data_IF_881458506655
#
_entry.id   IF_881458506655
#
_cell.length_a   1.000
_cell.length_b   1.000
_cell.length_c   1.000
_cell.angle_alpha   90.00
_cell.angle_beta   90.00
_cell.angle_gamma   90.00
#
_symmetry.space_group_name_H-M   'P 1'
#
loop_
_entity.id
_entity.type
_entity.pdbx_description
1 polymer ?
#
# COMPACT_ATOMS: atom_id res chain seq x y z
N UNK A 1 0.00 -14.53 -16.83
CA UNK A 1 0.51 -15.11 -15.76
C UNK A 1 1.10 -14.62 -14.75
N UNK A 2 3.06 -15.47 -15.50
CA UNK A 2 4.37 -14.58 -15.06
C UNK A 2 4.13 -13.25 -14.88
N UNK A 3 3.90 -12.59 -15.92
CA UNK A 3 4.25 -10.78 -16.11
C UNK A 3 3.35 -10.17 -15.08
N UNK A 4 2.11 -10.75 -15.03
CA UNK A 4 1.44 -10.13 -13.86
C UNK A 4 1.49 -10.39 -12.58
N UNK A 5 2.20 -11.94 -12.16
CA UNK A 5 2.82 -11.79 -11.00
C UNK A 5 4.49 -11.03 -10.78
N UNK A 6 4.98 -10.70 -11.42
CA UNK A 6 6.05 -9.62 -11.72
C UNK A 6 5.81 -8.26 -11.20
N UNK A 7 4.39 -8.26 -11.82
CA UNK A 7 4.09 -6.51 -11.62
C UNK A 7 3.58 -6.18 -10.12
N UNK A 8 2.84 -7.48 -9.70
CA UNK A 8 2.87 -8.00 -8.82
C UNK A 8 3.87 -7.56 -7.38
N UNK A 9 4.87 -8.21 -7.80
CA UNK A 9 6.04 -8.40 -6.90
C UNK A 9 6.42 -6.73 -6.82
N UNK A 10 6.59 -6.37 -7.98
CA UNK A 10 7.11 -4.83 -7.79
C UNK A 10 5.93 -4.05 -6.78
N UNK A 11 4.70 -4.33 -6.49
CA UNK A 11 3.59 -3.52 -6.13
C UNK A 11 4.05 -4.33 -4.29
N UNK A 12 4.56 -5.55 -4.16
CA UNK A 12 4.34 -6.11 -3.27
C UNK A 12 5.19 -6.05 -2.10
N UNK A 13 6.10 -4.44 -2.52
CA UNK A 13 7.41 -4.18 -2.28
C UNK A 13 6.28 -3.29 -0.50
N UNK A 14 5.06 -2.57 -0.56
CA UNK A 14 4.71 -1.73 -0.32
C UNK A 14 3.35 -2.15 1.04
N UNK A 15 3.09 -3.82 1.51
CA UNK A 15 2.03 -4.23 2.08
C UNK A 15 2.82 -4.60 3.69
N UNK A 16 3.88 -4.98 3.96
CA UNK A 16 4.17 -5.53 5.40
C UNK A 16 5.04 -4.36 6.43
N UNK A 17 3.90 -3.95 7.49
CA UNK A 17 4.72 -3.46 8.68
C UNK A 17 3.84 -1.69 8.61
N UNK A 18 2.65 -1.95 8.89
CA UNK A 18 2.21 -1.25 9.90
C UNK A 18 2.93 -1.40 11.81
N UNK A 19 3.28 -0.47 12.77
CA UNK A 19 3.33 -0.80 14.11
C UNK A 19 3.49 0.11 14.65
N UNK A 20 3.39 2.01 15.62
CA UNK A 20 3.79 1.97 17.05
C UNK A 20 3.43 3.08 17.85
N UNK A 21 1.89 2.85 18.79
CA UNK A 21 1.98 4.33 19.25
C UNK A 21 1.00 4.30 20.13
N UNK A 22 1.32 4.87 21.50
CA UNK A 22 0.05 5.10 22.74
C UNK A 22 -1.03 5.85 21.91
N UNK A 23 -2.08 5.22 22.93
CA UNK A 23 -3.43 5.68 22.08
C UNK A 23 -3.53 7.35 22.37
N UNK A 24 -3.72 7.86 21.01
CA UNK A 24 -3.72 9.30 20.91
C UNK A 24 -5.30 9.14 20.86
N UNK A 25 -5.54 9.90 21.85
CA UNK A 25 -7.37 10.84 22.08
C UNK A 25 -7.63 11.58 21.22
N UNK A 26 -6.60 12.02 19.95
CA UNK A 26 -6.41 13.01 19.34
C UNK A 26 -7.70 12.68 18.53
N UNK A 27 -9.29 13.40 18.48
CA UNK A 27 -10.65 13.17 17.34
C UNK A 27 -9.83 14.08 15.70
N UNK A 28 -8.75 14.36 15.42
CA UNK A 28 -8.32 15.27 14.93
C UNK A 28 -7.10 14.89 13.87
N UNK A 29 -7.46 14.50 13.08
CA UNK A 29 -6.12 14.04 11.97
C UNK A 29 -5.45 15.45 10.84
N UNK A 30 -3.76 15.59 12.33
CA UNK A 30 -3.33 16.41 12.42
C UNK A 30 -1.61 16.20 11.26
N UNK A 31 -2.09 15.84 9.69
CA UNK A 31 -0.68 15.26 9.24
C UNK A 31 -0.93 15.89 7.78
N UNK A 32 -0.12 16.94 7.60
CA UNK A 32 -0.28 17.95 6.45
C UNK A 32 0.07 16.95 5.65
N UNK A 33 0.75 15.37 5.00
CA UNK A 33 1.43 14.80 3.95
C UNK A 33 -0.49 14.36 3.21
N UNK A 34 -1.09 14.41 3.90
CA UNK A 34 -2.49 13.71 3.39
C UNK A 34 -3.02 14.84 2.22
N UNK A 35 -2.51 16.04 1.83
CA UNK A 35 -2.62 17.57 1.23
C UNK A 35 -2.43 16.74 0.48
N UNK A 36 -1.41 15.80 -0.20
CA UNK A 36 -0.60 15.45 -1.39
C UNK A 36 -1.82 14.33 -1.76
N UNK A 37 -2.69 13.40 -1.09
CA UNK A 37 -3.43 12.36 -1.44
C UNK A 37 -4.28 12.61 -2.14
N UNK A 38 -5.15 12.48 -3.10
CA UNK A 38 -6.35 12.48 -3.76
C UNK A 38 -7.48 11.98 -3.32
N UNK A 39 -8.69 12.65 -2.93
CA UNK A 39 -9.58 12.45 -2.20
C UNK A 39 -10.84 11.77 -3.04
N UNK A 40 -10.38 10.81 -3.94
CA UNK A 40 -10.69 10.02 -4.91
C UNK A 40 -9.99 8.55 -4.89
N UNK A 41 -8.57 8.72 -4.31
CA UNK A 41 -7.82 7.53 -4.18
C UNK A 41 -8.66 6.64 -3.43
N UNK A 42 -8.41 5.16 -4.11
CA UNK A 42 -9.20 4.15 -4.19
C UNK A 42 -8.54 3.31 -3.12
N UNK A 43 -7.16 3.48 -2.94
CA UNK A 43 -6.93 2.84 -1.97
C UNK A 43 -5.70 3.71 -1.19
N UNK A 44 -5.82 3.46 0.39
CA UNK A 44 -4.68 4.18 0.96
C UNK A 44 -4.72 3.92 2.51
N UNK A 45 -3.56 3.70 2.67
CA UNK A 45 -2.55 3.41 4.51
C UNK A 45 -1.53 4.46 4.55
N UNK A 46 -2.29 4.86 5.62
CA UNK A 46 -1.11 5.88 6.21
C UNK A 46 -0.92 5.32 7.75
N UNK A 47 0.45 5.55 7.95
CA UNK A 47 0.91 5.03 9.40
C UNK A 47 1.24 6.97 9.74
N UNK A 48 0.17 7.62 10.31
CA UNK A 48 0.26 8.66 10.58
C UNK A 48 1.23 9.19 11.97
N UNK A 49 1.54 8.18 13.00
CA UNK A 49 2.38 8.09 13.92
C UNK A 49 4.00 7.50 13.17
N UNK A 50 4.42 8.00 13.72
CA UNK A 50 6.16 6.97 13.96
C UNK A 50 6.08 5.54 14.11
N UNK A 51 6.76 4.51 13.12
CA UNK A 51 6.55 3.74 13.98
C UNK A 51 8.00 2.93 14.10
N UNK A 52 8.47 2.57 15.48
CA UNK A 52 9.80 2.18 15.08
C UNK A 52 9.86 1.11 14.39
N UNK A 53 10.37 0.88 13.42
CA UNK A 53 10.78 -0.12 12.72
C UNK A 53 11.49 -1.31 12.92
N UNK A 54 12.87 -0.88 13.73
CA UNK A 54 13.94 -1.63 14.37
C UNK A 54 13.08 -2.50 15.48
N UNK A 55 12.32 -2.31 16.28
CA UNK A 55 11.71 -2.87 17.58
C UNK A 55 11.04 -3.70 16.58
N UNK A 56 10.31 -3.27 16.04
CA UNK A 56 8.89 -3.87 15.47
C UNK A 56 9.89 -5.42 14.77
N UNK A 57 10.31 -4.86 13.66
CA UNK A 57 11.27 -5.89 13.27
C UNK A 57 11.69 -7.47 13.96
N UNK A 58 12.50 -6.78 15.02
CA UNK A 58 12.92 -7.67 15.89
C UNK A 58 11.85 -8.87 16.83
N UNK A 59 10.62 -7.98 17.29
CA UNK A 59 9.71 -8.67 17.90
C UNK A 59 9.36 -10.13 16.70
N UNK A 60 8.95 -9.57 15.48
CA UNK A 60 8.42 -10.64 14.61
C UNK A 60 9.42 -11.76 14.50
N UNK A 61 10.52 -11.73 14.62
CA UNK A 61 11.73 -12.55 14.48
C UNK A 61 11.82 -13.31 13.31
N UNK A 62 11.86 -12.46 12.06
CA UNK A 62 11.85 -12.09 10.68
C UNK A 62 13.21 -12.65 10.57
N UNK A 63 12.93 -14.22 10.28
CA UNK A 63 14.56 -15.05 9.59
C UNK A 63 14.96 -14.74 8.21
N UNK A 64 15.57 -14.60 7.52
CA UNK A 64 15.98 -14.73 6.10
C UNK A 64 15.36 -15.89 5.28
N UNK A 65 15.22 -16.85 6.07
CA UNK A 65 15.15 -18.25 5.49
C UNK A 65 13.34 -18.13 5.00
N UNK A 66 12.78 -16.92 5.99
CA UNK A 66 11.37 -17.49 5.93
C UNK A 66 11.24 -17.26 4.03
N UNK A 67 11.51 -15.78 3.79
CA UNK A 67 11.10 -15.07 2.39
C UNK A 67 12.59 -15.35 1.34
N UNK A 68 13.61 -15.75 1.58
CA UNK A 68 14.92 -16.28 1.01
C UNK A 68 15.20 -17.52 0.81
N UNK A 69 14.60 -18.42 1.31
CA UNK A 69 15.02 -19.59 1.22
C UNK A 69 15.71 -20.24 -0.58
N UNK A 70 16.12 -21.29 -0.94
CA UNK A 70 16.67 -22.04 -2.01
C UNK A 70 15.53 -22.40 -2.75
N UNK A 71 14.35 -22.18 -2.57
CA UNK A 71 13.40 -22.65 -3.72
C UNK A 71 12.79 -21.19 -4.15
N UNK A 72 12.18 -20.29 -3.48
CA UNK A 72 12.38 -19.11 -3.63
C UNK A 72 13.23 -18.46 -4.14
N UNK A 73 14.56 -18.12 -3.94
CA UNK A 73 15.70 -17.77 -4.51
C UNK A 73 15.91 -18.00 -6.04
N UNK A 74 15.77 -19.57 -6.71
CA UNK A 74 15.73 -20.27 -7.49
C UNK A 74 14.00 -19.43 -8.46
N UNK A 75 13.12 -19.02 -7.85
CA UNK A 75 11.94 -18.71 -8.27
C UNK A 75 12.30 -16.81 -8.59
N UNK A 76 13.03 -15.96 -7.77
CA UNK A 76 13.49 -15.24 -8.12
C UNK A 76 14.71 -15.03 -9.38
N UNK A 77 15.87 -16.05 -9.41
CA UNK A 77 16.38 -15.97 -10.37
C UNK A 77 15.94 -16.29 -11.38
N UNK A 78 14.51 -16.73 -11.93
CA UNK A 78 14.31 -17.03 -12.75
C UNK A 78 13.39 -16.07 -13.17
N UNK A 79 12.29 -15.16 -12.60
CA UNK A 79 12.17 -14.28 -12.68
C UNK A 79 13.12 -12.91 -13.90
N UNK A 80 14.17 -12.79 -12.84
CA UNK A 80 14.96 -11.78 -12.90
C UNK A 80 15.75 -11.92 -14.04
N UNK A 81 15.87 -12.91 -14.48
CA UNK A 81 16.45 -13.72 -15.77
C UNK A 81 15.21 -12.87 -17.01
N UNK A 82 14.37 -12.68 -16.77
CA UNK A 82 13.47 -12.41 -18.12
C UNK A 82 13.70 -11.51 -18.70
N UNK A 83 14.42 -10.13 -18.18
CA UNK A 83 14.32 -9.01 -18.39
C UNK A 83 15.33 -8.10 -17.52
N UNK A 84 16.38 -7.02 -18.39
CA UNK A 84 16.89 -5.91 -17.12
C UNK A 84 15.80 -5.09 -16.09
N UNK A 85 14.47 -4.99 -16.62
CA UNK A 85 13.56 -4.55 -15.59
C UNK A 85 13.45 -5.61 -14.86
N UNK A 86 12.74 -6.50 -15.28
CA UNK A 86 12.21 -7.87 -13.98
C UNK A 86 13.35 -7.82 -12.95
N UNK A 87 15.15 -7.99 -13.40
CA UNK A 87 15.87 -8.29 -12.77
C UNK A 87 16.61 -6.99 -11.50
N UNK A 88 15.88 -5.78 -12.29
CA UNK A 88 15.53 -4.87 -11.07
C UNK A 88 14.66 -4.75 -10.03
N UNK A 89 13.46 -5.34 -10.55
CA UNK A 89 12.18 -5.23 -9.25
C UNK A 89 12.84 -6.36 -8.27
N UNK A 90 13.47 -7.63 -8.87
CA UNK A 90 13.80 -8.83 -7.95
C UNK A 90 15.05 -8.10 -7.35
N UNK A 91 15.71 -7.31 -7.39
CA UNK A 91 17.41 -6.84 -6.78
C UNK A 91 16.61 -6.36 -5.60
N UNK A 92 15.78 -5.13 -5.98
CA UNK A 92 15.23 -4.06 -5.13
C UNK A 92 14.38 -5.15 -4.05
N UNK A 93 13.50 -6.01 -4.14
CA UNK A 93 12.74 -6.94 -3.39
C UNK A 93 13.45 -7.14 -2.77
N UNK A 94 15.06 -8.46 -3.19
CA UNK A 94 15.89 -8.90 -2.08
C UNK A 94 16.21 -7.88 -1.00
N UNK A 95 16.83 -6.86 -1.74
CA UNK A 95 17.50 -5.94 -0.81
C UNK A 95 17.00 -5.24 0.23
N UNK A 96 15.36 -5.49 0.07
CA UNK A 96 14.63 -5.21 1.21
C UNK A 96 14.23 -6.16 2.05
N UNK A 97 13.60 -7.21 1.53
CA UNK A 97 14.00 -8.52 2.65
C UNK A 97 14.79 -8.57 3.28
N UNK A 98 16.05 -8.14 2.90
CA UNK A 98 17.55 -8.73 3.27
C UNK A 98 17.32 -7.79 4.27
N UNK A 99 16.90 -6.59 4.60
CA UNK A 99 17.26 -5.34 5.42
C UNK A 99 16.06 -5.43 6.25
N UNK A 100 15.12 -5.96 6.54
CA UNK A 100 13.97 -6.68 7.08
C UNK A 100 14.31 -7.62 8.06
N UNK A 101 15.09 -8.12 7.08
CA UNK A 101 15.65 -9.54 8.46
C UNK A 101 17.05 -9.02 9.36
N UNK A 102 17.40 -7.83 8.83
CA UNK A 102 18.80 -7.80 9.58
C UNK A 102 18.37 -6.21 10.34
N UNK A 103 17.74 -6.33 11.52
CA UNK A 103 16.99 -4.91 12.18
C UNK A 103 17.86 -4.09 12.39
N UNK A 104 19.16 -4.25 13.01
CA UNK A 104 20.58 -3.63 13.35
C UNK A 104 21.04 -2.39 12.19
N UNK A 105 20.84 -2.93 10.87
CA UNK A 105 21.49 -2.45 9.91
C UNK A 105 20.21 -1.81 8.54
N UNK A 106 19.09 -2.32 8.87
CA UNK A 106 18.36 -1.58 8.39
C UNK A 106 18.09 0.07 8.03
N UNK A 107 18.50 0.84 8.61
CA UNK A 107 18.40 2.15 8.11
C UNK A 107 19.43 2.11 7.21
N UNK A 108 20.92 1.55 7.69
CA UNK A 108 21.66 1.70 6.74
C UNK A 108 21.66 1.38 5.56
N UNK A 109 20.52 0.29 5.38
CA UNK A 109 21.04 -0.69 4.25
C UNK A 109 19.55 0.16 3.10
N UNK A 110 18.87 1.21 4.16
CA UNK A 110 17.14 1.50 3.47
C UNK A 110 17.65 3.54 3.34
N UNK A 111 18.15 3.53 4.07
CA UNK A 111 17.98 5.26 4.36
C UNK A 111 16.56 5.50 5.00
N UNK A 112 15.45 4.13 5.35
CA UNK A 112 14.67 4.27 6.14
C UNK A 112 14.61 5.19 7.31
N UNK A 113 14.28 5.95 8.36
CA UNK A 113 13.89 6.14 9.42
C UNK A 113 13.66 5.26 10.32
N UNK A 114 14.78 5.24 11.49
CA UNK A 114 13.84 4.12 12.19
C UNK A 114 12.71 4.19 13.24
N UNK A 115 12.49 5.21 13.47
CA UNK A 115 11.66 5.99 13.40
C UNK A 115 10.41 6.44 13.05
N UNK A 116 10.07 5.72 11.08
CA UNK A 116 9.55 6.16 10.51
C UNK A 116 7.50 6.17 10.44
N UNK A 117 7.74 7.32 9.70
CA UNK A 117 5.83 7.57 9.12
C UNK A 117 5.70 6.87 7.94
N UNK A 118 4.72 6.56 7.48
CA UNK A 118 4.50 5.65 6.16
C UNK A 118 3.89 5.89 5.42
N UNK A 119 3.25 5.84 4.16
CA UNK A 119 1.83 6.43 3.07
C UNK A 119 2.30 5.41 1.88
N UNK A 120 0.77 4.58 1.96
CA UNK A 120 0.54 3.96 0.77
C UNK A 120 -0.73 3.87 0.24
N UNK A 121 -0.47 4.78 -1.12
CA UNK A 121 -1.86 5.32 -1.55
C UNK A 121 -2.28 5.09 -3.50
N UNK A 122 -3.07 5.43 -3.96
CA UNK A 122 -3.32 5.69 -5.28
C UNK A 122 -3.75 7.11 -6.31
N UNK A 123 -2.83 7.36 -6.89
CA UNK A 123 -3.23 8.97 -7.66
C UNK A 123 -3.36 8.22 -9.20
N UNK A 124 -4.84 8.12 -8.45
CA UNK A 124 -5.24 7.11 -10.38
C UNK A 124 -5.14 5.80 -9.88
N UNK A 125 -4.45 5.64 -11.42
CA UNK A 125 -3.55 4.40 -11.89
C UNK A 125 -2.29 4.50 -11.29
N UNK A 126 -1.49 5.13 -10.78
CA UNK A 126 -0.18 5.55 -10.16
C UNK A 126 -0.57 5.03 -8.45
N UNK A 127 0.27 3.50 -8.47
CA UNK A 127 0.48 3.28 -6.87
C UNK A 127 1.68 4.20 -6.09
N UNK A 128 1.67 4.69 -4.77
CA UNK A 128 2.46 5.34 -4.68
C UNK A 128 3.15 4.97 -3.57
N UNK A 129 4.04 4.70 -2.43
CA UNK A 129 4.73 4.98 -1.52
C UNK A 129 5.37 5.49 -1.18
N UNK A 130 5.71 6.18 -0.07
CA UNK A 130 6.44 7.42 0.56
C UNK A 130 6.98 6.86 2.31
N UNK A 131 7.80 7.04 2.66
CA UNK A 131 8.32 6.88 4.20
C UNK A 131 8.99 7.81 4.28
N UNK A 132 9.23 8.06 5.40
CA UNK A 132 10.36 9.58 6.26
C UNK A 132 12.32 8.48 6.30
N UNK A 133 12.83 9.28 5.69
CA UNK A 133 14.29 9.07 5.41
C UNK A 133 15.07 9.95 6.62
N UNK A 134 15.93 8.70 7.08
CA UNK A 134 16.90 9.06 8.22
C UNK A 134 18.23 9.57 7.24
N UNK A 135 18.90 8.61 5.75
CA UNK A 135 19.67 8.52 5.57
C UNK A 135 19.54 9.13 3.53
N UNK A 136 19.38 9.90 3.31
CA UNK A 136 18.71 9.96 1.50
C UNK A 136 19.90 9.37 0.61
N UNK A 137 21.08 9.09 1.45
CA UNK A 137 21.93 8.75 0.41
C UNK A 137 22.33 7.21 0.68
N UNK A 138 21.75 6.47 1.46
CA UNK A 138 21.63 5.40 1.81
C UNK A 138 20.33 4.73 0.59
N UNK A 139 19.24 5.95 0.66
CA UNK A 139 17.81 5.65 0.17
C UNK A 139 18.73 5.20 -1.52
N UNK A 140 19.47 6.50 -1.94
CA UNK A 140 19.94 5.99 -3.42
C UNK A 140 20.30 4.74 -3.44
N UNK A 141 21.43 4.93 -2.71
CA UNK A 141 21.87 3.57 -2.65
C UNK A 141 21.64 2.08 -3.05
N UNK A 142 20.49 1.95 -2.35
CA UNK A 142 19.76 0.59 -2.38
C UNK A 142 19.00 0.66 -3.83
N UNK A 143 18.69 1.79 -4.57
CA UNK A 143 18.36 1.83 -5.96
C UNK A 143 19.39 1.65 -6.58
N UNK A 144 20.51 2.11 -6.83
CA UNK A 144 21.51 1.98 -8.06
C UNK A 144 22.43 1.01 -7.49
N UNK A 145 22.21 0.14 -6.47
CA UNK A 145 22.74 -1.46 -6.33
C UNK A 145 21.78 -2.45 -7.13
N UNK A 146 20.10 -1.97 -7.29
CA UNK A 146 19.88 -2.59 -7.77
C UNK A 146 19.92 -2.82 -9.18
N UNK A 147 19.64 -1.18 -9.60
CA UNK A 147 20.19 -0.85 -11.40
C UNK A 147 21.39 -1.59 -11.89
N UNK A 148 22.14 -1.32 -10.99
CA UNK A 148 24.23 -2.34 -11.53
C UNK A 148 23.72 -3.34 -11.78
N UNK A 149 23.34 -4.20 -10.44
CA UNK A 149 23.20 -5.59 -10.53
C UNK A 149 21.92 -6.50 -11.53
N UNK A 150 21.48 -5.26 -12.17
CA UNK A 150 20.39 -5.70 -13.66
C UNK A 150 20.58 -5.35 -14.67
N UNK A 151 21.99 -4.32 -14.81
CA UNK A 151 22.23 -3.72 -16.22
C UNK A 151 21.18 -2.47 -16.25
N UNK A 152 20.02 -2.15 -15.08
CA UNK A 152 18.87 -1.26 -16.12
C UNK A 152 19.77 -0.02 -15.41
N UNK A 153 19.68 0.95 -16.54
CA UNK A 153 19.89 1.85 -16.06
C UNK A 153 19.37 3.16 -16.23
N UNK A 154 19.61 3.98 -14.60
CA UNK A 154 18.62 5.33 -14.23
C UNK A 154 18.33 6.48 -15.30
N UNK A 155 17.72 6.98 -15.66
CA UNK A 155 17.80 8.47 -16.18
C UNK A 155 17.71 9.66 -14.38
N UNK A 156 17.96 10.84 -14.55
CA UNK A 156 17.84 11.77 -14.04
C UNK A 156 16.91 12.54 -14.67
N UNK A 157 15.86 13.08 -14.26
CA UNK A 157 14.84 13.81 -14.68
C UNK A 157 14.52 15.11 -13.96
N UNK A 158 14.02 16.09 -14.34
CA UNK A 158 13.41 17.47 -13.76
C UNK A 158 11.94 17.66 -14.00
N UNK A 159 11.60 18.12 -12.92
CA UNK A 159 10.02 18.61 -13.12
C UNK A 159 9.61 20.03 -11.97
N UNK A 160 9.58 20.76 -12.71
CA UNK A 160 9.23 22.07 -11.90
C UNK A 160 10.49 22.29 -11.08
N UNK A 161 11.65 22.38 -11.45
CA UNK A 161 13.05 22.53 -11.16
C UNK A 161 13.41 21.35 -9.39
N UNK A 162 12.74 19.94 -9.39
CA UNK A 162 12.56 19.19 -8.43
C UNK A 162 13.16 17.95 -9.37
N UNK A 163 14.26 17.44 -8.98
CA UNK A 163 15.29 16.44 -9.59
C UNK A 163 14.48 15.22 -8.87
N UNK A 164 14.04 14.01 -9.93
CA UNK A 164 14.08 13.21 -9.20
C UNK A 164 14.84 11.89 -10.48
N UNK A 165 14.61 10.48 -10.66
CA UNK A 165 15.42 9.40 -11.09
C UNK A 165 14.15 8.65 -11.49
N UNK A 166 14.07 7.90 -12.61
CA UNK A 166 13.26 7.11 -13.34
C UNK A 166 14.00 6.13 -13.97
N UNK A 167 13.30 4.75 -13.98
CA UNK A 167 13.71 3.20 -14.10
C UNK A 167 12.71 2.99 -15.37
N UNK A 168 12.86 2.36 -16.42
CA UNK A 168 12.44 1.92 -17.89
C UNK A 168 12.17 0.85 -17.18
N UNK A 169 10.47 0.69 -16.74
CA UNK A 169 10.32 -0.58 -16.67
C UNK A 169 9.15 -1.13 -18.03
N UNK A 170 9.94 -0.88 -19.37
CA UNK A 170 9.22 -0.82 -20.33
C UNK A 170 9.01 -2.35 -21.03
N UNK A 171 10.49 -2.71 -20.60
CA UNK A 171 10.19 -4.46 -20.87
C UNK A 171 9.16 -5.29 -20.40
N UNK A 172 8.85 -5.05 -19.25
CA UNK A 172 8.25 -5.75 -18.44
C UNK A 172 6.54 -5.12 -18.56
N UNK A 173 6.02 -3.77 -18.55
CA UNK A 173 4.97 -3.44 -18.45
C UNK A 173 5.63 -2.48 -19.42
N UNK A 174 4.84 -2.48 -20.71
CA UNK A 174 4.89 -1.02 -21.95
C UNK A 174 4.68 0.15 -21.19
N UNK A 175 5.22 1.36 -21.17
CA UNK A 175 4.97 2.54 -20.81
C UNK A 175 5.48 2.58 -19.11
N UNK A 176 5.55 1.81 -18.55
CA UNK A 176 5.84 2.09 -17.28
C UNK A 176 7.20 2.89 -17.00
N UNK A 177 7.32 3.51 -15.87
CA UNK A 177 8.40 3.62 -15.44
C UNK A 177 8.63 3.67 -13.32
N UNK A 178 9.30 3.19 -13.04
CA UNK A 178 9.98 3.71 -11.91
C UNK A 178 10.14 4.70 -11.31
N UNK A 179 8.97 5.88 -10.78
CA UNK A 179 9.79 7.30 -10.50
C UNK A 179 10.27 7.26 -8.66
N UNK A 180 11.37 7.27 -9.12
CA UNK A 180 12.36 7.38 -7.25
C UNK A 180 12.27 9.49 -6.76
N UNK A 181 11.63 9.63 -6.06
CA UNK A 181 12.36 11.44 -5.40
C UNK A 181 12.59 11.05 -3.53
N UNK A 182 13.44 12.40 -3.42
CA UNK A 182 13.37 12.66 -2.29
C UNK A 182 13.11 14.05 -2.32
N UNK A 183 11.99 14.52 -1.41
CA UNK A 183 11.27 16.02 -0.90
C UNK A 183 11.04 15.55 0.90
N UNK A 184 11.48 17.23 1.17
CA UNK A 184 11.07 17.43 2.67
C UNK A 184 11.52 16.12 3.66
N UNK A 185 12.45 15.74 3.31
CA UNK A 185 12.83 14.19 3.84
C UNK A 185 11.63 13.02 3.78
N UNK A 186 11.46 12.91 2.87
CA UNK A 186 10.42 12.12 2.40
C UNK A 186 10.94 11.19 0.93
N UNK A 187 11.04 9.93 0.94
CA UNK A 187 11.55 9.13 0.14
C UNK A 187 10.10 8.85 -0.44
N UNK A 188 9.72 8.86 -2.22
CA UNK A 188 8.60 8.86 -2.62
C UNK A 188 9.25 8.18 -4.38
N UNK A 189 8.48 7.06 -4.10
CA UNK A 189 8.31 5.47 -5.22
C UNK A 189 6.96 5.39 -5.59
N UNK A 190 6.97 5.99 -6.85
CA UNK A 190 5.51 6.17 -7.54
C UNK A 190 5.99 5.07 -8.89
N UNK A 191 4.93 4.33 -9.58
CA UNK A 191 4.73 3.51 -10.87
C UNK A 191 3.93 4.36 -11.49
N UNK A 192 4.45 5.08 -12.81
CA UNK A 192 4.01 5.84 -13.49
C UNK A 192 3.67 5.34 -15.18
N UNK A 193 2.76 5.49 -15.44
CA UNK A 193 2.47 5.29 -17.16
C UNK A 193 2.88 6.45 -17.62
N UNK A 194 3.72 6.56 -18.61
CA UNK A 194 4.27 7.63 -19.86
C UNK A 194 3.59 8.47 -20.72
N UNK A 195 1.66 7.86 -20.77
CA UNK A 195 0.57 8.09 -21.15
C UNK A 195 0.37 9.00 -20.32
N UNK A 196 0.32 9.18 -19.24
CA UNK A 196 -0.30 9.93 -17.92
C UNK A 196 0.49 11.68 -18.06
N UNK A 197 -0.44 12.65 -17.46
CA UNK A 197 0.37 13.83 -17.91
C UNK A 197 1.40 14.24 -16.59
N UNK A 198 2.27 15.57 -17.23
CA UNK A 198 2.98 16.08 -16.28
C UNK A 198 2.39 16.46 -14.85
N UNK A 199 1.32 17.16 -14.88
CA UNK A 199 0.11 17.39 -13.61
C UNK A 199 0.24 16.02 -12.79
N UNK A 200 -0.18 15.00 -13.39
CA UNK A 200 -0.69 13.55 -13.20
C UNK A 200 0.93 13.32 -12.43
N UNK A 201 1.91 13.51 -13.07
CA UNK A 201 3.52 13.01 -12.52
C UNK A 201 3.75 14.13 -11.47
N UNK A 202 3.49 15.37 -11.38
CA UNK A 202 3.85 15.93 -10.07
C UNK A 202 3.05 15.48 -9.07
N UNK A 203 1.64 15.61 -8.70
CA UNK A 203 1.00 14.92 -7.75
C UNK A 203 1.70 13.73 -7.56
N UNK A 204 1.65 12.23 -8.20
CA UNK A 204 2.05 11.44 -7.99
C UNK A 204 3.38 11.74 -6.97
N UNK A 205 4.12 12.30 -7.37
CA UNK A 205 5.59 12.66 -6.56
C UNK A 205 5.59 13.36 -5.78
N UNK A 206 4.45 13.96 -5.17
CA UNK A 206 3.94 14.64 -3.92
C UNK A 206 4.62 16.43 -3.91
N UNK A 207 4.78 16.38 -5.65
CA UNK A 207 5.33 17.75 -5.66
C UNK A 207 4.20 19.34 -5.85
N UNK A 208 3.26 18.36 -6.18
CA UNK A 208 2.09 18.90 -6.31
C UNK A 208 0.33 18.75 -5.46
N UNK A 209 0.32 19.41 -4.77
CA UNK A 209 -1.24 18.92 -4.55
C UNK A 209 -2.54 19.13 -5.31
N UNK A 210 -2.91 18.07 -5.20
CA UNK A 210 -4.44 17.73 -5.55
C UNK A 210 -5.79 19.22 -5.04
N UNK A 211 -6.65 18.94 -6.04
CA UNK A 211 -7.44 20.37 -5.57
C UNK A 211 -8.44 19.93 -4.82
N UNK A 212 -8.24 18.75 -4.70
CA UNK A 212 -9.57 17.86 -3.59
C UNK A 212 -8.69 16.58 -2.81
N UNK A 213 -8.27 16.92 -2.04
CA UNK A 213 -7.45 15.68 -0.87
C UNK A 213 -7.91 15.64 0.36
N UNK A 214 -6.98 14.53 1.09
CA UNK A 214 -7.35 14.04 1.65
C UNK A 214 -7.81 14.84 3.39
N UNK A 215 -7.10 15.79 2.96
CA UNK A 215 -6.68 16.71 4.07
C UNK A 215 -7.81 17.71 4.36
N UNK A 216 -8.50 18.08 3.23
CA UNK A 216 -9.40 19.19 2.94
C UNK A 216 -10.80 18.67 2.76
N UNK A 217 -10.86 17.48 2.01
CA UNK A 217 -12.52 16.87 1.73
C UNK A 217 -12.83 16.22 3.14
N UNK A 218 -12.62 16.45 4.31
CA UNK A 218 -13.05 15.96 5.46
C UNK A 218 -13.47 14.34 5.39
N UNK A 219 -13.21 13.43 4.19
CA UNK A 219 -13.77 12.56 3.58
C UNK A 219 -13.08 11.32 5.05
N UNK A 220 -11.66 11.21 5.18
CA UNK A 220 -10.76 10.67 6.30
C UNK A 220 -11.28 10.94 7.69
N UNK A 221 -11.59 12.08 8.20
CA UNK A 221 -12.11 12.32 9.41
C UNK A 221 -13.22 12.17 10.00
N UNK A 222 -14.50 12.04 8.83
CA UNK A 222 -15.69 11.17 9.08
C UNK A 222 -15.33 9.87 8.99
N UNK A 223 -14.88 8.87 8.20
CA UNK A 223 -14.09 7.97 8.75
C UNK A 223 -14.00 7.37 9.58
N UNK A 224 -13.03 7.73 10.08
CA UNK A 224 -12.73 7.79 11.40
C UNK A 224 -13.39 8.34 13.08
N UNK A 225 -14.50 8.93 12.56
CA UNK A 225 -15.54 9.23 13.18
C UNK A 225 -16.61 8.48 13.48
N UNK A 226 -17.01 7.93 12.22
CA UNK A 226 -18.15 7.33 12.15
C UNK A 226 -17.52 5.56 12.59
N UNK A 227 -16.51 5.47 12.33
CA UNK A 227 -15.86 3.55 12.73
C UNK A 227 -15.77 3.67 13.78
N UNK A 228 -15.08 4.87 14.75
CA UNK A 228 -14.67 5.08 15.93
C UNK A 228 -13.01 4.47 15.61
N UNK A 229 -12.42 4.88 14.55
CA UNK A 229 -11.34 3.93 14.26
C UNK A 229 -9.99 5.05 15.39
N UNK A 230 -8.78 4.18 15.25
CA UNK A 230 -7.73 4.49 15.82
C UNK A 230 -6.36 5.50 14.68
N UNK A 231 -6.39 6.92 15.51
CA UNK A 231 -5.45 7.50 13.97
C UNK A 231 -4.28 7.50 13.85
N UNK A 232 -4.01 6.66 14.58
CA UNK A 232 -2.13 5.81 14.52
C UNK A 232 -1.91 5.64 13.25
N UNK A 233 -2.73 4.49 12.98
CA UNK A 233 -2.91 3.96 11.58
C UNK A 233 -4.06 3.84 11.00
N UNK A 234 -4.19 4.11 9.82
CA UNK A 234 -5.51 4.24 9.16
C UNK A 234 -5.74 4.00 7.44
N UNK A 235 -6.38 2.95 6.96
CA UNK A 235 -5.94 2.54 5.98
C UNK A 235 -7.48 2.11 5.26
N UNK A 236 -8.14 2.01 4.11
CA UNK A 236 -9.16 1.83 3.26
C UNK A 236 -8.96 1.58 1.55
N UNK A 237 -9.82 0.41 1.79
CA UNK A 237 -10.19 0.11 0.03
C UNK A 237 -11.61 0.70 -0.23
N UNK A 238 -12.10 2.14 -0.70
CA UNK A 238 -13.08 2.59 -1.33
C UNK A 238 -13.38 1.61 -2.71
N UNK A 239 -14.93 0.93 -2.32
CA UNK A 239 -15.87 0.32 -3.69
C UNK A 239 -16.47 1.68 -4.30
N UNK A 240 -16.65 2.36 -3.63
CA UNK A 240 -17.62 3.54 -4.50
C UNK A 240 -16.72 4.22 -5.37
N UNK A 241 -15.18 4.33 -5.44
CA UNK A 241 -14.05 5.20 -6.10
C UNK A 241 -13.73 3.83 -7.15
N UNK A 242 -13.77 2.70 -6.69
CA UNK A 242 -13.50 1.16 -7.61
C UNK A 242 -14.37 1.10 -8.57
N UNK A 243 -15.53 1.16 -7.78
CA UNK A 243 -16.73 0.79 -8.89
C UNK A 243 -16.70 2.08 -10.16
N UNK A 244 -16.92 3.43 -9.26
CA UNK A 244 -16.74 4.51 -10.76
C UNK A 244 -15.04 4.45 -11.93
N UNK A 245 -14.31 3.89 -11.05
CA UNK A 245 -12.84 3.71 -11.59
C UNK A 245 -13.55 2.23 -13.24
N UNK A 246 -14.19 1.30 -12.83
CA UNK A 246 -14.96 0.10 -13.78
C UNK A 246 -15.52 0.24 -14.58
N UNK A 247 -16.67 1.24 -13.84
CA UNK A 247 -17.75 1.46 -14.91
C UNK A 247 -17.83 2.16 -15.66
N UNK A 248 -16.88 3.50 -15.28
CA UNK A 248 -16.99 4.54 -16.48
C UNK A 248 -16.12 5.15 -16.92
N UNK A 249 -15.98 6.28 -17.71
CA UNK A 249 -14.58 6.44 -18.20
C UNK A 249 -13.76 7.59 -17.55
N UNK A 250 -14.66 8.24 -16.70
CA UNK A 250 -14.19 9.63 -16.03
C UNK A 250 -14.55 9.99 -15.19
N UNK A 251 -15.09 9.01 -14.49
CA UNK A 251 -15.90 9.40 -13.04
C UNK A 251 -14.86 9.63 -12.01
N UNK A 252 -13.97 9.41 -11.95
CA UNK A 252 -12.68 9.24 -11.15
C UNK A 252 -11.08 9.27 -11.68
N UNK A 253 -10.24 9.83 -11.00
CA UNK A 253 -8.67 9.82 -12.17
C UNK A 253 -8.69 8.76 -12.18
N UNK A 254 -8.93 7.52 -11.31
CA UNK A 254 -8.23 5.83 -11.79
C UNK A 254 -9.40 5.49 -13.17
N UNK A 255 -10.56 6.19 -13.06
CA UNK A 255 -11.12 5.57 -14.53
C UNK A 255 -10.51 6.52 -15.61
N UNK A 256 -10.16 7.62 -16.05
CA UNK A 256 -9.20 8.08 -16.66
C UNK A 256 -8.45 7.62 -16.95
N UNK A 257 -7.30 7.41 -16.27
CA UNK A 257 -6.22 6.60 -16.22
C UNK A 257 -6.05 5.58 -16.99
N UNK A 258 -6.70 4.41 -16.64
CA UNK A 258 -7.18 3.29 -17.05
C UNK A 258 -7.51 3.64 -18.67
N UNK A 259 -8.12 4.75 -19.22
CA UNK A 259 -8.22 4.38 -20.85
C UNK A 259 -7.32 5.13 -21.48
N UNK A 260 -6.14 5.87 -20.73
CA UNK A 260 -4.57 6.38 -21.39
C UNK A 260 -3.60 5.53 -21.24
N UNK A 261 -3.97 4.49 -20.26
CA UNK A 261 -2.58 3.45 -19.83
C UNK A 261 -2.71 2.17 -21.16
N UNK A 262 -4.12 1.97 -21.21
CA UNK A 262 -4.59 0.57 -22.33
C UNK A 262 -4.70 1.23 -23.76
N UNK A 263 -3.28 1.12 -24.58
CA UNK A 263 -2.86 1.48 -25.57
C UNK A 263 -3.67 1.22 -26.86
N UNK A 264 -4.38 -0.18 -26.55
CA UNK A 264 -5.09 -0.54 -27.42
C UNK A 264 -6.71 -0.72 -26.99
N UNK A 265 -7.15 0.49 -26.09
CA UNK A 265 -8.36 0.47 -25.46
C UNK A 265 -8.64 -0.67 -24.83
N UNK A 266 -9.46 -0.10 -23.59
CA UNK A 266 -9.85 -1.24 -22.71
C UNK A 266 -10.57 -2.44 -23.07
N UNK A 267 -9.73 -3.76 -22.58
CA UNK A 267 -9.85 -4.87 -22.94
C UNK A 267 -11.84 -4.94 -23.16
N UNK A 268 -12.41 -5.55 -24.16
CA UNK A 268 -13.80 -5.87 -24.09
C UNK A 268 -14.58 -6.73 -22.94
N UNK A 269 -14.00 -7.25 -22.10
CA UNK A 269 -13.69 -7.92 -20.63
C UNK A 269 -14.32 -6.91 -19.62
N UNK A 270 -13.72 -5.15 -19.80
CA UNK A 270 -14.10 -4.27 -19.50
C UNK A 270 -14.93 -3.72 -19.81
N UNK A 271 -15.02 -3.18 -20.94
CA UNK A 271 -16.32 -2.55 -21.66
C UNK A 271 -17.43 -3.28 -21.30
N UNK A 272 -17.80 -4.62 -20.97
CA UNK A 272 -19.13 -5.12 -20.44
C UNK A 272 -19.54 -4.19 -19.10
N UNK A 273 -18.51 -3.99 -18.51
CA UNK A 273 -18.84 -3.13 -17.47
C UNK A 273 -19.19 -1.66 -17.36
N UNK A 274 -19.40 -1.04 -18.58
CA UNK A 274 -19.86 0.19 -18.88
C UNK A 274 -21.08 0.45 -19.49
N UNK A 275 -22.25 -0.81 -18.82
CA UNK A 275 -23.50 -0.48 -19.76
C UNK A 275 -23.96 0.40 -18.20
N UNK A 276 -25.08 0.91 -18.56
CA UNK A 276 -26.20 1.83 -17.66
C UNK A 276 -26.56 1.03 -16.98
N UNK A 277 -27.00 -0.24 -17.14
CA UNK A 277 -27.11 -1.40 -15.87
C UNK A 277 -26.48 -1.51 -15.11
N UNK A 278 -24.58 -2.02 -15.76
CA UNK A 278 -23.47 -2.60 -14.43
C UNK A 278 -23.58 -1.01 -13.56
N UNK A 279 -23.05 0.23 -14.21
CA UNK A 279 -23.05 1.71 -13.60
C UNK A 279 -24.24 1.35 -12.38
N UNK A 280 -25.32 1.79 -12.77
CA UNK A 280 -26.63 1.74 -11.43
C UNK A 280 -26.23 0.73 -10.41
N UNK A 281 -26.22 -1.03 -11.13
CA UNK A 281 -25.92 -1.77 -10.14
C UNK A 281 -24.98 -1.72 -9.02
N UNK A 282 -23.39 -1.64 -9.71
CA UNK A 282 -22.77 -0.93 -9.02
C UNK A 282 -22.14 0.15 -8.05
N UNK A 283 -23.56 1.51 -8.65
CA UNK A 283 -23.47 2.57 -7.40
C UNK A 283 -24.40 2.31 -6.75
N UNK A 284 -25.33 1.56 -6.65
CA UNK A 284 -26.27 0.95 -5.64
C UNK A 284 -24.90 -0.36 -4.77
N UNK A 285 -24.53 -0.87 -5.07
CA UNK A 285 -23.55 -2.00 -3.90
C UNK A 285 -22.80 -1.41 -3.82
N UNK A 286 -22.17 -0.05 -3.97
CA UNK A 286 -20.76 0.63 -3.36
C UNK A 286 -21.57 1.81 -1.96
N UNK A 287 -22.72 2.08 -2.11
CA UNK A 287 -23.14 2.63 -1.19
C UNK A 287 -23.31 1.61 0.19
N UNK A 288 -24.02 0.35 -0.56
CA UNK A 288 -24.48 -0.77 0.37
C UNK A 288 -23.28 -1.53 1.45
N UNK A 289 -22.19 -1.11 0.69
CA UNK A 289 -20.54 -1.74 0.92
C UNK A 289 -19.42 -0.86 1.12
N UNK A 290 -19.42 0.48 1.52
CA UNK A 290 -18.61 1.58 1.52
C UNK A 290 -17.14 0.79 1.18
N UNK A 291 -16.45 -0.17 1.25
CA UNK A 291 -15.40 -0.67 1.36
C UNK A 291 -14.81 -1.79 3.00
N UNK A 292 -13.84 -1.56 2.16
CA UNK A 292 -12.66 -2.05 3.49
C UNK A 292 -11.79 -1.19 4.55
N UNK A 293 -12.39 -0.91 5.66
CA UNK A 293 -11.48 0.36 6.73
C UNK A 293 -11.19 -0.40 7.52
N UNK A 294 -9.68 -0.11 8.16
CA UNK A 294 -9.29 -0.73 9.00
C UNK A 294 -8.35 0.64 9.85
N UNK A 295 -8.24 -0.07 11.28
CA UNK A 295 -7.14 0.89 12.04
C UNK A 295 -5.90 0.02 12.36
N UNK A 296 -5.39 0.56 12.68
CA UNK A 296 -4.30 -0.38 13.96
C UNK A 296 -3.41 0.72 14.56
N UNK A 297 -3.42 0.17 16.01
CA UNK A 297 -2.63 0.76 17.33
C UNK A 297 -2.22 -0.82 18.17
N UNK A 298 -0.20 -0.49 18.50
CA UNK A 298 -0.08 -1.41 19.12
C UNK A 298 0.49 -0.44 20.25
N UNK A 299 0.93 -1.85 21.19
CA UNK A 299 1.51 -0.78 22.63
C UNK A 299 2.44 -1.97 22.46
N UNK A 300 3.85 -1.41 23.03
CA UNK A 300 4.93 -2.27 23.79
C UNK A 300 4.00 -2.83 25.18
N UNK A 301 4.26 -4.32 25.41
CA UNK A 301 4.06 -4.44 26.80
C UNK A 301 5.13 -4.36 27.52
N UNK A 302 6.45 -4.78 27.21
CA UNK A 302 7.53 -5.18 27.41
C UNK A 302 8.97 -4.99 26.27
N UNK A 303 9.94 -4.62 27.11
CA UNK A 303 11.03 -5.24 26.03
C UNK A 303 10.74 -6.47 25.11
N UNK A 304 10.58 -6.31 23.50
CA UNK A 304 10.54 -7.18 22.99
C UNK A 304 9.45 -8.25 22.69
N UNK A 305 8.00 -7.35 23.21
CA UNK A 305 6.58 -8.12 23.52
C UNK A 305 5.72 -6.62 23.15
N UNK A 306 5.21 -7.38 21.48
CA UNK A 306 4.48 -6.27 21.39
C UNK A 306 2.97 -6.82 21.26
N UNK A 307 1.85 -6.42 21.70
CA UNK A 307 0.68 -6.17 21.42
C UNK A 307 -0.36 -5.34 20.96
N UNK A 308 -0.84 -6.36 19.44
CA UNK A 308 -1.22 -5.56 18.08
C UNK A 308 -2.93 -5.29 18.21
N UNK A 309 -3.53 -4.21 18.22
CA UNK A 309 -5.27 -4.20 18.24
C UNK A 309 -4.93 -3.49 16.82
N UNK A 310 -6.15 -4.13 16.08
CA UNK A 310 -6.20 -3.63 14.79
C UNK A 310 -7.94 -3.82 14.42
N UNK A 311 -8.47 -2.97 14.40
CA UNK A 311 -9.69 -3.12 14.05
C UNK A 311 -9.98 -2.91 11.96
N UNK A 312 -10.72 -4.32 11.89
CA UNK A 312 -10.79 -4.29 10.46
C UNK A 312 -12.17 -4.39 9.65
N UNK A 313 -12.84 -3.64 9.43
CA UNK A 313 -14.36 -3.69 9.06
C UNK A 313 -14.40 -3.68 7.81
N UNK A 314 -15.89 -4.29 7.33
CA UNK A 314 -16.63 -4.38 6.22
C UNK A 314 -18.45 -3.73 6.22
N UNK A 315 -17.97 -2.64 6.72
CA UNK A 315 -19.64 -1.84 6.68
C UNK A 315 -20.35 -2.67 5.89
N UNK A 316 -21.62 -2.64 6.42
CA UNK A 316 -22.51 -3.04 5.29
C UNK A 316 -24.05 -2.50 5.68
N UNK A 317 -24.59 -1.67 4.81
CA UNK A 317 -26.03 -1.15 5.57
C UNK A 317 -26.92 -2.33 5.01
N UNK A 318 -26.95 -3.39 4.60
CA UNK A 318 -27.85 -4.52 3.89
C UNK A 318 -28.80 -5.22 5.11
N UNK A 319 -29.77 -5.09 5.36
CA UNK A 319 -30.81 -5.88 6.38
C UNK A 319 -30.52 -7.02 6.73
N UNK A 320 -30.56 -7.67 4.87
CA UNK A 320 -30.33 -8.71 4.79
C UNK A 320 -29.12 -9.56 4.60
N UNK A 321 -28.25 -8.54 4.83
CA UNK A 321 -26.39 -9.28 4.79
C UNK A 321 -26.64 -9.30 6.35
N UNK A 322 -26.66 -8.68 7.32
CA UNK A 322 -26.75 -8.39 8.43
C UNK A 322 -27.62 -9.46 9.20
N UNK A 323 -28.91 -9.84 8.93
CA UNK A 323 -29.95 -11.03 9.06
C UNK A 323 -29.05 -12.27 9.32
N UNK A 324 -28.54 -12.58 7.83
CA UNK A 324 -27.94 -13.06 7.39
C UNK A 324 -26.04 -13.51 7.99
N UNK A 325 -25.88 -13.24 8.23
CA UNK A 325 -24.40 -12.87 8.98
C UNK A 325 -25.05 -13.10 10.67
N UNK A 326 -25.74 -12.53 10.80
CA UNK A 326 -26.25 -12.86 12.77
C UNK A 326 -26.79 -14.25 12.93
N UNK A 327 -27.10 -15.13 11.64
CA UNK A 327 -27.32 -16.35 11.71
C UNK A 327 -26.22 -17.28 12.08
N UNK A 328 -24.83 -16.81 12.06
CA UNK A 328 -23.55 -17.82 12.16
C UNK A 328 -23.04 -17.55 13.33
N UNK A 329 -23.48 -19.62 13.81
CA UNK A 329 -23.19 -19.64 15.18
C UNK A 329 -21.78 -20.13 15.11
N UNK A 330 -21.06 -18.37 15.99
CA UNK A 330 -19.38 -19.26 16.23
C UNK A 330 -19.13 -20.61 16.68
N UNK A 331 -18.23 -21.80 16.85
CA UNK A 331 -17.91 -23.05 17.30
C UNK A 331 -16.99 -22.96 17.85
N UNK A 332 -16.67 -22.86 19.38
CA UNK A 332 -14.98 -22.90 20.09
C UNK A 332 -15.01 -24.78 20.54
N UNK A 333 -14.32 -25.10 19.48
CA UNK A 333 -14.09 -26.66 20.45
C UNK A 333 -14.24 -26.66 21.71
N UNK A 334 -14.47 -27.61 21.98
CA UNK A 334 -14.58 -28.49 23.60
C UNK A 334 -13.25 -28.62 24.09
N UNK A 335 -12.02 -29.06 23.36
CA UNK A 335 -11.06 -28.83 23.46
C UNK A 335 -10.21 -27.95 24.23
N UNK A 336 -10.75 -26.76 23.76
CA UNK A 336 -10.27 -25.39 24.06
C UNK A 336 -10.97 -24.44 25.79
N UNK A 337 -12.13 -25.62 25.83
CA UNK A 337 -12.41 -24.98 26.90
C UNK A 337 -12.09 -25.40 28.60
N UNK A 338 -10.68 -25.44 28.28
CA UNK A 338 -9.83 -25.66 29.50
C UNK A 338 -8.35 -24.66 29.85
N UNK A 339 -8.53 -23.91 28.52
CA UNK A 339 -6.94 -22.85 28.53
C UNK A 339 -6.26 -23.75 27.55
N UNK A 340 -5.12 -22.83 26.74
CA UNK A 340 -4.83 -22.88 25.19
C UNK A 340 -3.10 -24.05 26.11
N UNK A 341 -2.96 -25.28 25.24
CA UNK A 341 -1.54 -25.92 25.48
C UNK A 341 -0.61 -25.11 25.04
N UNK A 342 0.40 -25.38 25.42
CA UNK A 342 1.98 -24.88 24.76
C UNK A 342 1.43 -25.15 23.14
N UNK A 343 1.79 -23.95 22.72
CA UNK A 343 2.20 -24.11 21.20
C UNK A 343 2.71 -22.84 20.93
N UNK A 344 3.40 -22.83 19.73
CA UNK A 344 4.00 -21.61 18.64
C UNK A 344 3.05 -20.67 18.43
N UNK A 345 2.00 -21.15 18.07
CA UNK A 345 0.62 -20.35 17.77
C UNK A 345 -0.34 -20.73 17.83
N UNK A 346 -1.31 -19.82 18.16
CA UNK A 346 -2.72 -19.55 18.32
C UNK A 346 -3.75 -18.86 16.77
N UNK A 347 -4.86 -19.25 16.55
CA UNK A 347 -5.39 -18.29 16.02
C UNK A 347 -7.20 -18.37 16.21
N UNK A 348 -8.00 -17.75 16.80
CA UNK A 348 -9.18 -17.70 16.71
C UNK A 348 -9.90 -16.78 16.14
N UNK A 349 -11.08 -16.77 14.88
CA UNK A 349 -11.99 -16.25 14.14
C UNK A 349 -12.72 -15.86 14.74
N UNK A 350 -13.25 -14.41 15.15
CA UNK A 350 -14.81 -14.21 15.89
C UNK A 350 -14.85 -13.13 15.02
N UNK A 351 -16.63 -13.38 14.61
CA UNK A 351 -17.06 -11.98 13.98
C UNK A 351 -17.92 -11.58 14.95
N UNK A 352 -17.81 -10.04 15.40
CA UNK A 352 -18.75 -9.41 15.80
C UNK A 352 -19.63 -9.01 15.26
N UNK A 353 -21.21 -8.59 14.92
CA UNK A 353 -22.18 -7.90 13.98
C UNK A 353 -22.99 -7.27 15.28
N UNK A 354 -22.81 -5.87 14.88
CA UNK A 354 -23.40 -4.90 15.27
C UNK A 354 -24.03 -3.89 14.63
#
# INVERSE_FOLDING_TARGET
MKKTLIAAAVVAAGVAGYYFLKPSSATQLDFPELAYIPADTVLMSAQLTPLDIVSYLKSLGLSPEMYLNPEMNEVYSQLAAESSSAGFGIALLQNYLQALSEPETFVQKTGIAAQTRSLTYMVGAAPVIRFELADEAAFWAMFEQAATNSGLASEQQNLNGHSFRSYSLDELLAGTQLLVSVERGWGTIVLHHSALSESHRAESLALQQPASNLLNSGKLQAMVKQYQLKADGIGYLSTEQLAQALTTTDGNQLARDLQLTFSEGLPETLQVWHTPACQTDMAMLSKTWPGLVMDAELVEQAPGKLHMRSKMLFPTTSQIALEGLQGLQGFIPASLNGGLPDSMFYMGLGAEIS
#
